data_IF_816787854201
#
_entry.id   IF_816787854201
#
_cell.length_a   1.000
_cell.length_b   1.000
_cell.length_c   1.000
_cell.angle_alpha   90.00
_cell.angle_beta   90.00
_cell.angle_gamma   90.00
#
_symmetry.space_group_name_H-M   'P 1'
#
loop_
_entity.id
_entity.type
_entity.pdbx_description
1 polymer ?
#
# COMPACT_ATOMS: atom_id res chain seq x y z
N UNK A 1 -26.22 -64.70 10.80
CA UNK A 1 -24.75 -64.63 10.56
C UNK A 1 -24.44 -63.23 9.80
N UNK A 2 -23.94 -62.53 10.85
CA UNK A 2 -24.07 -61.42 9.99
C UNK A 2 -22.56 -60.85 9.91
N UNK A 3 -22.58 -60.71 8.62
CA UNK A 3 -20.85 -59.73 7.70
C UNK A 3 -20.85 -58.60 8.60
N UNK A 4 -19.86 -58.32 9.49
CA UNK A 4 -19.37 -57.46 10.00
C UNK A 4 -18.47 -56.84 8.77
N UNK A 5 -18.44 -55.84 8.03
CA UNK A 5 -18.04 -55.00 7.27
C UNK A 5 -16.97 -53.70 7.98
N UNK A 6 -16.01 -54.75 7.76
CA UNK A 6 -14.54 -53.56 8.44
C UNK A 6 -14.30 -52.63 7.70
N UNK A 7 -14.47 -51.55 8.12
CA UNK A 7 -14.41 -50.13 7.32
C UNK A 7 -12.94 -50.04 7.36
N UNK A 8 -12.09 -50.56 6.72
CA UNK A 8 -10.53 -49.71 6.53
C UNK A 8 -10.75 -48.54 6.52
N UNK A 9 -9.94 -47.82 7.72
CA UNK A 9 -9.49 -46.88 7.95
C UNK A 9 -8.68 -45.90 6.88
N UNK A 10 -8.60 -45.67 5.61
CA UNK A 10 -7.80 -44.49 5.18
C UNK A 10 -6.48 -44.46 5.87
N UNK A 11 -5.41 -44.34 5.78
CA UNK A 11 -4.33 -43.99 5.89
C UNK A 11 -4.29 -42.32 6.13
N UNK A 12 -4.11 -41.41 6.93
CA UNK A 12 -4.18 -39.60 7.44
C UNK A 12 -3.75 -39.45 5.63
N UNK A 13 -4.24 -38.45 5.12
CA UNK A 13 -3.66 -37.42 4.16
C UNK A 13 -2.26 -36.93 4.04
N UNK A 14 -1.20 -37.46 3.62
CA UNK A 14 0.26 -37.01 4.31
C UNK A 14 -0.34 -35.45 4.01
N UNK A 15 0.49 -34.91 5.42
CA UNK A 15 0.48 -33.24 5.55
C UNK A 15 0.66 -32.27 4.38
N UNK A 16 -0.40 -31.70 3.90
CA UNK A 16 0.29 -30.63 2.41
C UNK A 16 1.56 -30.35 2.88
N UNK A 17 2.37 -30.09 2.10
CA UNK A 17 3.74 -29.42 1.85
C UNK A 17 3.29 -28.18 1.23
N UNK A 18 4.33 -27.57 2.29
CA UNK A 18 4.17 -26.04 2.55
C UNK A 18 4.22 -25.54 0.81
N UNK A 19 3.34 -24.27 0.76
CA UNK A 19 3.71 -23.51 -0.71
C UNK A 19 4.99 -22.99 -1.14
N UNK A 20 5.96 -22.72 -0.20
CA UNK A 20 7.35 -22.61 -0.59
C UNK A 20 8.26 -23.73 -0.83
N UNK A 21 7.45 -24.76 -0.96
CA UNK A 21 8.22 -26.08 -1.29
C UNK A 21 8.23 -26.12 -2.89
N UNK A 22 7.23 -25.66 -3.54
CA UNK A 22 6.67 -25.93 -4.69
C UNK A 22 7.31 -24.64 -5.80
N UNK A 23 8.09 -24.91 -6.52
CA UNK A 23 9.00 -24.03 -7.62
C UNK A 23 8.25 -23.00 -8.51
N UNK A 24 6.86 -22.85 -8.66
CA UNK A 24 6.43 -22.15 -9.38
C UNK A 24 5.91 -20.83 -8.19
N UNK A 25 5.07 -21.73 -7.10
CA UNK A 25 4.66 -21.10 -6.02
C UNK A 25 6.20 -19.98 -5.84
N UNK A 26 7.06 -20.56 -5.37
CA UNK A 26 8.38 -19.59 -5.06
C UNK A 26 9.56 -19.03 -5.82
N UNK A 27 9.01 -19.14 -7.17
CA UNK A 27 9.39 -17.90 -7.84
C UNK A 27 8.37 -16.86 -8.06
N UNK A 28 7.59 -16.75 -8.20
CA UNK A 28 6.38 -15.98 -8.17
C UNK A 28 6.32 -15.17 -6.70
N UNK A 29 6.46 -16.08 -5.42
CA UNK A 29 6.90 -15.27 -4.34
C UNK A 29 8.11 -14.32 -3.83
N UNK A 30 9.22 -15.19 -4.73
CA UNK A 30 10.41 -14.38 -4.46
C UNK A 30 10.47 -13.04 -5.64
N UNK A 31 10.16 -13.03 -6.88
CA UNK A 31 9.85 -12.06 -7.73
C UNK A 31 9.01 -10.56 -7.12
N UNK A 32 8.08 -11.14 -6.14
CA UNK A 32 6.93 -10.41 -5.57
C UNK A 32 7.84 -9.46 -4.56
N UNK A 33 8.88 -10.58 -3.46
CA UNK A 33 8.95 -10.03 -2.12
C UNK A 33 10.39 -8.87 -2.56
N UNK A 34 11.00 -9.41 -3.73
CA UNK A 34 12.33 -8.92 -4.16
C UNK A 34 11.93 -7.22 -4.52
N UNK A 35 10.67 -7.22 -5.68
CA UNK A 35 10.01 -6.29 -6.14
C UNK A 35 9.78 -5.12 -5.25
N UNK A 36 8.55 -5.65 -4.17
CA UNK A 36 8.39 -4.77 -2.96
C UNK A 36 9.63 -4.27 -2.23
N UNK A 37 10.65 -4.92 -2.02
CA UNK A 37 11.40 -4.12 -1.31
C UNK A 37 12.25 -3.29 -2.38
N UNK A 38 12.26 -3.19 -3.81
CA UNK A 38 12.92 -2.37 -4.37
C UNK A 38 11.90 -1.04 -4.44
N UNK A 39 10.46 -1.32 -5.06
CA UNK A 39 9.61 0.20 -4.56
C UNK A 39 9.85 0.46 -3.11
N UNK A 40 10.17 -0.34 -2.08
CA UNK A 40 9.98 0.50 -0.59
C UNK A 40 11.22 1.73 -0.37
N UNK A 41 12.30 0.94 -1.47
CA UNK A 41 13.67 1.83 -1.34
C UNK A 41 13.34 3.03 -2.45
N UNK A 42 12.56 2.91 -3.20
CA UNK A 42 12.26 3.83 -4.42
C UNK A 42 11.73 5.01 -3.91
N UNK A 43 10.24 4.59 -3.03
CA UNK A 43 9.54 5.43 -2.49
C UNK A 43 9.80 6.25 -1.38
N UNK A 44 11.17 6.39 -0.91
CA UNK A 44 11.94 7.16 0.09
C UNK A 44 13.19 8.10 -1.32
N UNK A 45 13.76 7.16 -1.75
CA UNK A 45 14.82 7.54 -3.35
C UNK A 45 14.02 8.64 -3.83
N UNK A 46 13.21 8.63 -4.88
CA UNK A 46 12.64 9.49 -5.86
C UNK A 46 12.22 10.67 -4.91
N UNK A 47 11.36 11.25 -3.68
CA UNK A 47 10.95 12.43 -3.76
C UNK A 47 12.83 12.83 -3.37
N UNK A 48 14.09 11.96 -2.93
CA UNK A 48 14.31 12.52 -2.49
C UNK A 48 15.24 12.89 -3.85
N UNK A 49 15.38 12.14 -4.51
CA UNK A 49 15.72 12.95 -6.22
C UNK A 49 15.75 14.38 -6.69
N UNK A 50 13.88 14.43 -6.49
CA UNK A 50 13.40 15.71 -6.90
C UNK A 50 14.17 16.64 -5.86
N UNK A 51 14.23 16.28 -4.17
CA UNK A 51 14.39 17.36 -3.59
C UNK A 51 15.50 18.13 -3.42
N UNK A 52 16.85 17.04 -3.61
CA UNK A 52 18.31 16.86 -3.20
C UNK A 52 19.06 17.15 -4.88
N UNK A 53 18.82 16.29 -5.86
CA UNK A 53 19.56 16.55 -6.67
C UNK A 53 18.51 17.63 -8.10
N UNK A 54 17.51 17.53 -8.10
CA UNK A 54 16.75 18.63 -8.87
C UNK A 54 16.20 19.98 -7.90
N UNK A 55 16.84 20.14 -6.76
CA UNK A 55 15.97 21.34 -6.48
C UNK A 55 14.58 21.39 -6.27
N UNK A 56 13.52 20.44 -6.26
CA UNK A 56 12.16 20.89 -6.75
C UNK A 56 11.71 21.51 -5.70
N UNK A 57 10.47 22.45 -5.91
CA UNK A 57 9.74 23.07 -4.92
C UNK A 57 8.38 21.82 -4.37
N UNK A 58 7.98 22.88 -3.35
CA UNK A 58 6.78 21.94 -3.03
C UNK A 58 5.65 21.49 -3.95
N UNK A 59 5.32 22.07 -5.20
CA UNK A 59 4.43 22.25 -5.70
C UNK A 59 4.70 20.78 -6.89
N UNK A 60 6.32 20.75 -7.03
CA UNK A 60 6.91 19.77 -8.31
C UNK A 60 6.64 18.10 -7.18
N UNK A 61 7.62 18.20 -5.82
CA UNK A 61 6.94 17.24 -5.41
C UNK A 61 5.67 16.67 -4.99
N UNK A 62 4.69 17.66 -4.90
CA UNK A 62 3.22 17.44 -4.83
C UNK A 62 2.37 17.04 -6.13
N UNK A 63 2.95 17.60 -7.43
CA UNK A 63 3.18 16.61 -8.76
C UNK A 63 3.34 15.05 -8.88
N UNK A 64 4.50 15.24 -8.77
CA UNK A 64 5.13 13.80 -8.53
C UNK A 64 5.09 12.90 -7.75
N UNK A 65 4.20 13.23 -6.49
CA UNK A 65 3.64 12.43 -5.73
C UNK A 65 2.33 11.58 -6.12
N UNK A 66 1.59 12.54 -6.86
CA UNK A 66 0.33 13.08 -7.49
C UNK A 66 0.31 11.76 -8.93
N UNK A 67 1.11 11.56 -9.32
CA UNK A 67 1.61 11.15 -10.71
C UNK A 67 1.86 10.01 -10.29
N UNK A 68 2.53 9.21 -8.98
CA UNK A 68 3.09 8.11 -8.77
C UNK A 68 1.38 6.97 -8.44
N UNK A 69 0.69 7.99 -8.09
CA UNK A 69 -0.84 7.18 -7.43
C UNK A 69 -2.22 7.22 -8.61
N UNK A 70 -1.68 8.53 -9.27
CA UNK A 70 -2.85 8.57 -9.88
C UNK A 70 -3.39 7.69 -11.28
N UNK A 71 -2.19 7.33 -12.03
CA UNK A 71 -1.91 5.89 -12.63
C UNK A 71 -3.18 4.78 -12.47
N UNK A 72 -3.30 4.63 -11.19
CA UNK A 72 -4.26 3.67 -10.37
C UNK A 72 -5.64 4.01 -10.60
N UNK A 73 -5.98 5.11 -10.36
CA UNK A 73 -7.02 5.93 -10.19
C UNK A 73 -7.84 5.99 -11.63
N UNK A 74 -6.67 6.15 -13.15
CA UNK A 74 -7.56 6.36 -14.61
C UNK A 74 -7.42 4.91 -15.23
N UNK A 75 -6.71 4.05 -14.74
CA UNK A 75 -6.52 2.85 -15.78
C UNK A 75 -6.35 1.53 -14.72
N UNK A 76 -6.90 1.70 -13.90
CA UNK A 76 -6.99 0.27 -13.08
C UNK A 76 -8.19 -0.35 -13.40
N UNK A 77 -9.55 0.46 -13.72
CA UNK A 77 -10.79 -0.01 -14.12
C UNK A 77 -10.06 -0.93 -15.90
N UNK A 78 -9.32 -0.07 -16.70
CA UNK A 78 -9.53 -0.50 -18.13
C UNK A 78 -7.87 -1.57 -18.07
N UNK A 79 -7.20 -1.64 -17.40
CA UNK A 79 -6.16 -2.58 -17.18
C UNK A 79 -7.02 -3.55 -16.57
N UNK A 80 -7.99 -4.08 -15.59
CA UNK A 80 -8.38 -5.00 -15.54
C UNK A 80 -9.19 -5.49 -16.24
N UNK A 81 -10.11 -5.14 -17.28
CA UNK A 81 -10.72 -5.87 -18.41
C UNK A 81 -9.68 -5.91 -19.71
N UNK A 82 -8.47 -5.39 -19.63
CA UNK A 82 -7.56 -5.33 -20.76
C UNK A 82 -6.84 -7.07 -20.28
N UNK A 83 -6.26 -7.26 -19.18
CA UNK A 83 -5.78 -8.13 -18.25
C UNK A 83 -6.69 -9.57 -18.42
N UNK A 84 -7.50 -9.24 -18.27
CA UNK A 84 -8.53 -10.61 -18.34
C UNK A 84 -8.14 -10.78 -19.38
N UNK A 85 -8.48 -10.56 -20.93
CA UNK A 85 -8.36 -10.90 -21.97
C UNK A 85 -6.75 -11.39 -22.30
N UNK A 86 -5.90 -10.95 -21.75
CA UNK A 86 -4.50 -11.23 -22.30
C UNK A 86 -3.81 -12.81 -20.95
N UNK A 87 -2.49 -12.85 -21.93
CA UNK A 87 -1.58 -13.85 -21.41
C UNK A 87 -1.03 -13.12 -19.77
N UNK A 88 -1.41 -13.54 -18.57
CA UNK A 88 -1.35 -12.86 -17.55
C UNK A 88 0.44 -12.62 -17.08
N UNK A 89 1.14 -14.01 -17.53
CA UNK A 89 2.64 -14.30 -17.75
C UNK A 89 3.07 -12.99 -18.31
N UNK A 90 2.78 -12.99 -19.75
CA UNK A 90 3.84 -12.00 -20.83
C UNK A 90 3.64 -10.55 -20.45
N UNK A 91 2.27 -9.95 -19.89
CA UNK A 91 1.67 -8.85 -19.15
C UNK A 91 2.72 -8.62 -18.26
N UNK A 92 3.06 -9.44 -16.85
CA UNK A 92 3.77 -9.01 -15.62
C UNK A 92 5.49 -9.02 -16.09
N UNK A 93 5.72 -9.42 -17.28
CA UNK A 93 7.06 -9.78 -17.34
C UNK A 93 7.66 -8.35 -18.62
N UNK A 94 6.61 -7.88 -19.10
CA UNK A 94 6.46 -6.59 -19.95
C UNK A 94 6.13 -5.56 -19.04
N UNK A 95 5.50 -5.64 -17.95
CA UNK A 95 5.38 -4.63 -16.90
C UNK A 95 6.36 -4.41 -16.14
N UNK A 96 7.16 -5.48 -15.66
CA UNK A 96 8.54 -5.38 -15.04
C UNK A 96 9.67 -4.62 -15.78
N UNK A 97 9.66 -5.09 -17.35
CA UNK A 97 11.02 -4.46 -17.94
C UNK A 97 10.13 -3.13 -18.46
N UNK A 98 9.28 -2.74 -19.02
CA UNK A 98 8.88 -1.11 -18.83
C UNK A 98 9.27 -0.25 -17.24
N UNK A 99 9.35 -1.37 -16.48
CA UNK A 99 9.65 -0.52 -14.75
C UNK A 99 10.91 -0.55 -14.66
N UNK A 100 11.60 -1.32 -15.36
CA UNK A 100 13.00 -1.37 -14.92
C UNK A 100 13.62 -0.42 -16.08
N UNK A 101 13.23 -0.28 -17.19
CA UNK A 101 13.59 0.30 -18.06
C UNK A 101 13.30 1.85 -17.73
N UNK A 102 12.26 2.39 -16.82
CA UNK A 102 11.82 3.36 -16.50
C UNK A 102 12.87 4.30 -15.51
N UNK A 103 12.75 3.53 -14.48
CA UNK A 103 13.13 3.77 -13.54
C UNK A 103 14.73 3.53 -13.49
N UNK A 104 15.34 2.72 -14.15
CA UNK A 104 16.69 2.68 -14.73
C UNK A 104 17.67 3.93 -15.53
N UNK A 105 16.78 4.61 -16.21
CA UNK A 105 16.90 5.68 -16.69
C UNK A 105 17.08 6.36 -15.84
N UNK A 106 16.75 7.22 -14.92
CA UNK A 106 16.69 8.00 -13.89
C UNK A 106 18.14 8.12 -13.40
N UNK A 107 19.09 7.22 -13.40
CA UNK A 107 20.07 7.15 -12.55
C UNK A 107 21.28 7.21 -13.94
N UNK A 108 20.51 6.71 -14.58
CA UNK A 108 21.31 6.93 -16.40
C UNK A 108 21.97 8.10 -16.23
N UNK A 109 20.34 9.06 -16.63
CA UNK A 109 20.23 10.58 -16.88
C UNK A 109 20.91 11.26 -15.75
N UNK A 110 21.41 10.79 -15.17
CA UNK A 110 22.06 11.53 -13.90
C UNK A 110 23.34 11.43 -14.03
N UNK A 111 24.17 9.98 -13.95
CA UNK A 111 25.44 9.84 -14.52
C UNK A 111 25.62 10.82 -15.68
N UNK A 112 24.87 11.25 -16.56
CA UNK A 112 25.02 12.21 -17.96
C UNK A 112 24.80 13.34 -17.57
N UNK A 113 24.66 14.07 -16.22
CA UNK A 113 24.64 15.21 -16.05
C UNK A 113 23.37 16.17 -16.88
N UNK A 114 21.87 14.85 -17.54
CA UNK A 114 21.04 15.07 -18.08
C UNK A 114 19.49 14.76 -17.55
N UNK A 115 19.76 14.59 -16.37
CA UNK A 115 18.06 14.39 -15.56
C UNK A 115 17.44 15.83 -15.28
N UNK A 116 16.28 15.78 -15.75
CA UNK A 116 15.04 16.75 -15.42
C UNK A 116 14.00 16.56 -14.73
N UNK A 117 13.26 17.63 -14.26
CA UNK A 117 12.36 17.11 -13.51
C UNK A 117 11.18 16.75 -14.18
N UNK A 118 11.47 16.75 -15.64
CA UNK A 118 10.18 16.14 -16.73
C UNK A 118 10.25 14.64 -17.06
N UNK A 119 11.79 14.58 -17.14
CA UNK A 119 12.30 13.45 -17.25
C UNK A 119 11.37 12.02 -15.74
N UNK A 120 12.33 12.42 -14.84
CA UNK A 120 11.44 12.10 -13.68
C UNK A 120 10.10 12.10 -13.46
N UNK A 121 9.65 13.28 -14.07
CA UNK A 121 7.73 12.71 -14.44
C UNK A 121 7.34 11.27 -14.82
N UNK A 122 7.85 11.46 -16.09
CA UNK A 122 7.88 10.61 -17.10
C UNK A 122 8.42 8.92 -16.68
N UNK A 123 9.23 9.22 -16.04
CA UNK A 123 10.01 7.64 -15.43
C UNK A 123 8.60 7.06 -14.52
N UNK A 124 8.53 8.24 -13.68
CA UNK A 124 7.42 7.72 -12.51
C UNK A 124 5.84 7.32 -12.72
N UNK A 125 5.54 7.99 -13.93
CA UNK A 125 4.14 7.98 -14.45
C UNK A 125 4.19 6.57 -14.69
N UNK A 126 5.43 6.62 -15.95
CA UNK A 126 5.48 5.21 -16.60
C UNK A 126 5.80 3.90 -15.74
N UNK A 127 6.40 3.78 -14.87
CA UNK A 127 6.50 2.79 -13.98
C UNK A 127 5.03 2.74 -13.16
N UNK A 128 3.94 3.59 -12.92
CA UNK A 128 3.01 3.64 -12.24
C UNK A 128 2.15 3.11 -12.54
N UNK A 129 1.87 2.84 -14.42
CA UNK A 129 1.02 2.38 -15.19
C UNK A 129 1.48 1.28 -14.93
N UNK A 130 2.76 0.96 -15.54
CA UNK A 130 3.22 -0.32 -15.81
C UNK A 130 2.63 -1.49 -14.44
N UNK A 131 3.18 -0.43 -12.98
CA UNK A 131 3.03 -0.99 -11.89
C UNK A 131 1.05 -1.35 -11.66
N UNK A 132 0.18 -0.93 -12.03
CA UNK A 132 -1.45 -1.18 -12.51
C UNK A 132 -1.46 -2.69 -13.27
N UNK A 133 -1.03 -2.30 -14.53
CA UNK A 133 -0.82 -3.77 -15.09
C UNK A 133 -0.12 -5.17 -14.21
N UNK A 134 0.90 -4.68 -13.44
CA UNK A 134 1.28 -6.27 -13.06
C UNK A 134 0.55 -6.24 -11.99
N UNK A 135 0.49 -5.63 -10.84
CA UNK A 135 -0.84 -5.91 -10.31
C UNK A 135 -2.07 -6.51 -10.26
N UNK A 136 -2.70 -5.96 -11.04
CA UNK A 136 -4.23 -6.97 -11.62
C UNK A 136 -3.33 -8.08 -12.31
N UNK A 137 -2.55 -8.23 -13.46
CA UNK A 137 -2.32 -9.23 -13.98
C UNK A 137 -1.55 -10.70 -12.95
N UNK A 138 -0.84 -10.16 -12.02
CA UNK A 138 -0.34 -10.90 -10.65
C UNK A 138 -1.68 -11.42 -9.50
N UNK A 139 -2.08 -11.17 -9.63
CA UNK A 139 -3.82 -11.31 -8.54
C UNK A 139 -4.55 -12.10 -9.43
N UNK A 140 -4.90 -11.75 -10.72
CA UNK A 140 -5.51 -12.97 -11.51
C UNK A 140 -4.74 -14.07 -12.01
N UNK A 141 -3.24 -14.19 -11.65
CA UNK A 141 -2.47 -15.52 -11.97
C UNK A 141 -2.32 -16.30 -10.67
N UNK A 142 -2.74 -15.58 -9.75
CA UNK A 142 -2.04 -16.32 -8.37
C UNK A 142 -3.58 -17.49 -8.27
N UNK A 143 -4.46 -17.71 -8.63
CA UNK A 143 -5.24 -18.79 -8.60
C UNK A 143 -5.18 -19.73 -9.71
N UNK A 144 -4.66 -19.48 -10.79
CA UNK A 144 -4.32 -20.45 -11.67
C UNK A 144 -2.81 -21.03 -11.17
N UNK A 145 -2.22 -20.35 -10.70
CA UNK A 145 -0.39 -21.32 -10.43
C UNK A 145 -0.58 -21.97 -9.18
N UNK A 146 -1.92 -21.44 -7.60
CA UNK A 146 -1.91 -22.32 -6.55
C UNK A 146 -3.04 -23.69 -6.54
N UNK A 147 -3.98 -23.20 -7.41
CA UNK A 147 -5.26 -24.09 -6.68
C UNK A 147 -6.33 -23.21 -6.13
N UNK A 148 -7.31 -23.21 -5.78
CA UNK A 148 -8.61 -22.46 -5.10
C UNK A 148 -8.36 -23.05 -3.34
N UNK A 149 -8.13 -24.05 -3.93
CA UNK A 149 -8.06 -24.50 -2.08
C UNK A 149 -6.82 -23.77 -1.34
N UNK A 150 -5.87 -23.65 -1.95
CA UNK A 150 -4.61 -23.26 -1.26
C UNK A 150 -4.56 -21.61 -1.40
N UNK A 151 -5.11 -20.82 -2.25
CA UNK A 151 -5.44 -19.74 -1.87
C UNK A 151 -5.25 -18.54 -1.20
N UNK A 152 -5.64 -19.44 0.39
CA UNK A 152 -5.70 -18.77 1.47
C UNK A 152 -3.58 -18.72 2.36
N UNK A 153 -3.45 -19.89 2.31
CA UNK A 153 -1.99 -20.04 2.11
C UNK A 153 -1.35 -18.88 1.80
N UNK A 154 -1.56 -18.60 0.09
CA UNK A 154 -0.60 -17.72 -0.91
C UNK A 154 -0.73 -16.42 -0.41
N UNK A 155 -2.00 -16.40 -0.64
CA UNK A 155 -2.16 -14.60 0.35
C UNK A 155 -1.98 -14.24 1.21
N UNK A 156 -2.06 -15.19 2.58
CA UNK A 156 -0.90 -15.35 3.95
C UNK A 156 0.32 -14.87 3.54
N UNK A 157 0.82 -15.48 2.75
CA UNK A 157 2.59 -15.27 2.70
C UNK A 157 2.80 -14.04 1.70
N UNK A 158 2.19 -13.62 0.83
CA UNK A 158 1.81 -12.68 0.61
C UNK A 158 1.45 -11.09 1.01
N UNK A 159 0.84 -11.21 1.74
CA UNK A 159 0.29 -10.39 2.85
C UNK A 159 1.86 -10.23 3.87
N UNK A 160 1.74 -11.14 4.49
CA UNK A 160 3.35 -11.36 5.45
C UNK A 160 4.32 -10.29 5.08
N UNK A 161 4.63 -10.94 3.51
CA UNK A 161 5.52 -10.19 2.62
C UNK A 161 5.58 -8.57 2.68
N UNK A 162 4.41 -8.67 2.29
CA UNK A 162 3.97 -6.73 2.00
C UNK A 162 4.13 -5.91 3.63
N UNK A 163 3.61 -6.90 4.75
CA UNK A 163 4.08 -5.66 6.00
C UNK A 163 5.72 -6.52 6.09
N UNK A 164 6.58 -7.10 6.00
CA UNK A 164 7.88 -7.28 6.02
C UNK A 164 8.35 -6.21 5.37
N UNK A 165 8.12 -6.05 4.03
CA UNK A 165 9.07 -4.95 2.80
C UNK A 165 8.43 -3.46 3.25
N UNK A 166 7.50 -3.24 3.32
CA UNK A 166 7.24 -1.85 3.93
C UNK A 166 7.79 -1.30 5.12
N UNK A 167 8.17 -2.43 6.10
CA UNK A 167 8.95 -2.11 7.27
C UNK A 167 10.71 -2.04 6.86
N UNK A 168 11.15 -3.29 7.13
CA UNK A 168 12.46 -3.70 6.49
C UNK A 168 12.66 -2.64 5.15
N UNK A 169 12.00 -2.47 3.83
CA UNK A 169 12.21 -1.82 3.03
C UNK A 169 12.64 -0.24 2.91
N UNK A 170 11.45 0.47 3.92
CA UNK A 170 11.92 1.67 4.06
C UNK A 170 13.31 1.79 5.34
N UNK A 171 13.35 0.94 6.40
CA UNK A 171 14.64 0.99 6.72
C UNK A 171 16.10 0.34 5.85
N UNK A 172 16.01 -0.71 5.25
CA UNK A 172 17.14 -0.32 4.07
C UNK A 172 17.30 0.24 3.25
N UNK A 173 15.97 1.30 2.56
CA UNK A 173 16.02 2.88 1.81
C UNK A 173 16.87 3.72 2.30
N UNK A 174 16.37 3.85 3.67
CA UNK A 174 16.92 5.01 4.60
C UNK A 174 17.91 4.92 4.36
N UNK A 175 19.07 3.59 5.26
CA UNK A 175 20.35 3.27 5.28
C UNK A 175 21.08 3.22 3.90
N UNK A 176 20.35 2.92 2.87
CA UNK A 176 21.10 2.98 1.33
C UNK A 176 21.22 4.36 1.34
N UNK A 177 20.21 5.06 1.26
CA UNK A 177 20.45 6.90 0.99
C UNK A 177 21.30 7.23 2.07
N UNK A 178 22.19 6.58 3.23
CA UNK A 178 23.42 7.22 3.79
C UNK A 178 24.50 6.89 3.48
N UNK A 179 24.78 5.74 2.11
CA UNK A 179 25.46 5.21 1.99
C UNK A 179 26.20 6.05 0.48
N UNK A 180 24.62 5.89 -0.66
CA UNK A 180 24.51 6.04 -1.68
C UNK A 180 23.70 7.70 -2.01
N UNK A 181 24.24 8.27 -3.00
CA UNK A 181 23.01 9.22 -3.63
C UNK A 181 22.03 8.73 -3.94
N UNK A 182 20.85 9.52 -3.72
CA UNK A 182 19.38 9.12 -4.29
C UNK A 182 19.29 8.73 -5.20
N UNK A 183 19.67 9.35 -6.37
CA UNK A 183 19.46 8.44 -7.62
C UNK A 183 20.18 7.21 -8.13
N UNK A 184 21.62 7.24 -7.58
CA UNK A 184 21.81 5.53 -7.65
C UNK A 184 21.01 4.30 -6.65
N UNK A 185 20.45 4.88 -5.67
CA UNK A 185 19.51 4.27 -4.65
C UNK A 185 18.29 3.53 -5.67
N UNK A 186 17.65 4.14 -6.83
CA UNK A 186 16.82 4.03 -7.55
C UNK A 186 17.13 2.68 -8.10
N UNK A 187 18.09 2.35 -8.66
CA UNK A 187 19.27 1.48 -9.66
C UNK A 187 18.46 -0.08 -8.45
N UNK A 188 18.29 0.05 -7.13
CA UNK A 188 17.77 -1.12 -6.45
C UNK A 188 16.67 -1.64 -6.45
N UNK A 189 15.58 -0.94 -7.17
CA UNK A 189 14.51 -1.34 -7.68
C UNK A 189 14.91 -1.47 -8.82
N UNK A 190 14.95 -0.68 -10.02
CA UNK A 190 15.16 -1.16 -11.66
C UNK A 190 15.58 -2.65 -11.41
N UNK A 191 16.81 -2.56 -10.62
CA UNK A 191 17.24 -4.54 -10.70
C UNK A 191 16.26 -5.07 -9.72
N UNK A 192 15.23 -5.06 -9.27
CA UNK A 192 14.21 -5.66 -8.42
C UNK A 192 13.42 -6.21 -9.23
N UNK A 193 13.06 -5.32 -10.61
CA UNK A 193 12.40 -5.73 -11.57
C UNK A 193 12.93 -6.14 -12.30
N UNK A 194 14.07 -6.19 -12.51
CA UNK A 194 14.49 -7.24 -13.81
C UNK A 194 15.02 -8.58 -13.05
N UNK A 195 15.04 -8.65 -11.67
CA UNK A 195 15.26 -9.95 -11.12
C UNK A 195 13.71 -10.94 -10.94
N UNK A 196 12.37 -10.21 -10.70
CA UNK A 196 11.25 -10.31 -10.80
C UNK A 196 10.86 -10.66 -12.38
N UNK A 197 11.06 -10.13 -13.58
CA UNK A 197 11.26 -10.60 -14.65
C UNK A 197 11.82 -11.82 -15.06
N UNK A 198 13.17 -11.87 -14.62
CA UNK A 198 13.96 -13.31 -15.07
C UNK A 198 13.20 -14.15 -13.77
N UNK A 199 12.93 -14.47 -12.84
CA UNK A 199 11.55 -15.30 -12.16
C UNK A 199 10.58 -16.09 -13.15
N UNK A 200 9.73 -14.87 -13.87
CA UNK A 200 8.73 -15.06 -14.44
C UNK A 200 9.21 -15.74 -15.57
N UNK A 201 9.81 -15.11 -15.83
CA UNK A 201 10.96 -15.75 -17.51
C UNK A 201 10.89 -17.62 -16.66
N UNK A 202 11.34 -17.97 -16.03
CA UNK A 202 11.33 -19.45 -15.08
C UNK A 202 10.28 -20.11 -15.15
N UNK A 203 9.35 -19.42 -14.52
CA UNK A 203 8.05 -19.81 -14.73
C UNK A 203 7.51 -20.34 -16.06
N UNK A 204 7.22 -21.88 -16.05
CA UNK A 204 6.39 -22.11 -17.13
C UNK A 204 5.41 -22.01 -17.87
N UNK A 205 5.31 -22.22 -19.13
CA UNK A 205 4.17 -21.59 -19.86
C UNK A 205 2.75 -21.98 -19.30
N UNK A 206 1.68 -20.75 -18.59
CA UNK A 206 0.60 -20.75 -17.72
C UNK A 206 -0.37 -21.38 -19.02
N UNK A 207 -1.47 -21.66 -18.16
CA UNK A 207 -2.76 -22.44 -19.03
C UNK A 207 -3.84 -21.08 -18.96
N UNK A 208 -3.59 -21.59 -20.66
CA UNK A 208 -4.33 -20.03 -21.56
C UNK A 208 -5.95 -20.10 -20.66
N UNK A 209 -5.91 -18.52 -21.07
CA UNK A 209 -7.29 -18.31 -19.89
C UNK A 209 -8.87 -18.92 -20.63
N UNK A 210 -9.39 -19.07 -19.79
CA UNK A 210 -10.66 -20.06 -20.18
C UNK A 210 -11.72 -18.61 -20.51
N UNK A 211 -12.45 -18.54 -21.39
CA UNK A 211 -13.09 -17.43 -22.11
C UNK A 211 -14.16 -17.51 -20.78
N UNK A 212 -13.91 -16.67 -20.13
CA UNK A 212 -14.68 -16.17 -19.48
C UNK A 212 -16.24 -15.65 -19.74
N UNK A 213 -17.14 -16.08 -19.34
CA UNK A 213 -19.07 -15.86 -20.00
C UNK A 213 -18.86 -14.15 -19.68
N UNK A 214 -19.38 -13.43 -20.82
CA UNK A 214 -19.70 -11.98 -20.98
C UNK A 214 -20.40 -11.96 -19.80
N UNK A 215 -19.57 -10.80 -19.26
CA UNK A 215 -20.43 -9.99 -17.97
C UNK A 215 -20.70 -8.92 -18.79
N UNK A 216 -22.05 -9.22 -18.88
CA UNK A 216 -23.25 -8.27 -19.77
C UNK A 216 -23.40 -7.13 -19.17
N UNK A 217 -23.07 -6.83 -17.36
CA UNK A 217 -23.46 -5.46 -16.98
C UNK A 217 -22.09 -4.82 -17.13
N UNK A 218 -22.49 -3.22 -17.46
CA UNK A 218 -21.70 -2.65 -17.76
C UNK A 218 -20.46 -2.09 -16.66
N UNK A 219 -19.29 -2.01 -16.70
CA UNK A 219 -18.39 -1.49 -15.58
C UNK A 219 -19.44 -0.15 -14.61
N UNK A 220 -19.74 0.73 -15.82
CA UNK A 220 -19.99 1.87 -14.97
C UNK A 220 -21.68 1.76 -13.91
N UNK A 221 -21.92 0.35 -14.39
CA UNK A 221 -23.63 0.28 -13.22
C UNK A 221 -22.75 -0.76 -12.06
N UNK A 222 -21.49 -1.38 -12.53
CA UNK A 222 -21.02 -1.97 -11.06
C UNK A 222 -20.62 -1.41 -10.27
N UNK A 223 -19.91 -0.04 -10.66
CA UNK A 223 -18.72 0.89 -9.91
C UNK A 223 -20.27 1.31 -9.17
N UNK A 224 -21.04 2.34 -9.90
CA UNK A 224 -22.28 2.98 -9.15
C UNK A 224 -23.05 2.05 -8.34
N UNK A 225 -23.14 0.71 -8.59
CA UNK A 225 -23.97 -0.41 -7.23
C UNK A 225 -22.88 -0.44 -6.02
N UNK A 226 -21.50 -0.35 -5.92
CA UNK A 226 -20.82 -0.66 -4.80
C UNK A 226 -20.51 0.84 -4.47
N UNK A 227 -20.65 2.25 -4.85
CA UNK A 227 -20.32 3.31 -4.63
C UNK A 227 -21.54 3.25 -3.62
N UNK A 228 -23.22 3.04 -3.82
CA UNK A 228 -24.48 3.11 -3.63
C UNK A 228 -24.02 2.31 -1.95
N UNK A 229 -23.85 1.58 -2.38
CA UNK A 229 -24.18 0.54 -0.84
C UNK A 229 -22.81 0.71 -0.25
N UNK A 230 -21.59 1.11 -0.39
CA UNK A 230 -21.19 1.37 0.86
C UNK A 230 -21.19 3.30 1.45
N UNK A 231 -22.11 3.89 0.76
CA UNK A 231 -22.02 5.47 0.79
C UNK A 231 -23.53 4.82 1.70
N UNK A 232 -24.60 3.88 1.16
CA UNK A 232 -26.01 3.99 2.11
C UNK A 232 -25.66 2.95 3.49
N UNK A 233 -24.70 2.44 3.48
CA UNK A 233 -24.74 1.57 4.59
C UNK A 233 -23.51 2.14 5.93
N UNK A 234 -24.75 2.10 7.18
CA UNK A 234 -23.90 3.22 8.48
C UNK A 234 -22.86 2.84 9.24
N UNK A 235 -22.13 1.31 8.80
CA UNK A 235 -20.83 0.99 9.03
C UNK A 235 -19.81 1.27 8.48
N UNK A 236 -20.21 0.61 6.84
CA UNK A 236 -19.40 1.22 5.76
C UNK A 236 -18.83 2.40 5.68
N UNK A 237 -19.80 3.52 5.66
CA UNK A 237 -19.51 4.73 4.89
C UNK A 237 -18.29 5.69 5.92
N UNK A 238 -18.82 5.57 7.57
CA UNK A 238 -17.71 6.18 7.96
C UNK A 238 -16.42 5.54 8.40
N UNK A 239 -16.48 3.87 8.17
CA UNK A 239 -15.11 3.53 7.42
C UNK A 239 -14.15 3.83 6.01
N UNK A 240 -15.15 4.26 5.44
CA UNK A 240 -14.94 4.87 4.11
C UNK A 240 -13.70 5.91 4.34
N UNK A 241 -14.91 7.05 5.06
CA UNK A 241 -14.64 8.37 5.54
C UNK A 241 -13.09 8.72 6.12
N UNK A 242 -13.55 7.31 7.55
CA UNK A 242 -12.10 7.41 8.29
C UNK A 242 -10.97 6.93 7.46
N UNK A 243 -10.89 5.77 6.74
CA UNK A 243 -10.08 5.31 6.04
C UNK A 243 -9.38 6.49 4.88
N UNK A 244 -9.96 7.19 3.89
CA UNK A 244 -9.86 7.99 3.44
C UNK A 244 -8.95 9.42 4.42
N UNK A 245 -9.69 10.25 5.52
CA UNK A 245 -8.64 11.02 6.02
C UNK A 245 -7.66 10.75 6.43
N UNK A 246 -7.49 9.21 6.71
CA UNK A 246 -6.18 8.51 7.41
C UNK A 246 -4.97 8.51 6.16
N UNK A 247 -5.45 7.88 5.05
CA UNK A 247 -4.65 7.75 3.61
C UNK A 247 -4.28 9.44 3.46
N UNK A 248 -4.85 10.04 3.07
CA UNK A 248 -4.76 11.93 2.35
C UNK A 248 -3.98 12.18 3.67
N UNK A 249 -4.19 12.51 4.86
CA UNK A 249 -3.37 12.66 6.18
C UNK A 249 -1.92 12.37 5.89
N UNK A 250 -1.99 10.97 6.12
CA UNK A 250 -0.60 10.75 6.16
C UNK A 250 0.22 10.51 4.20
N UNK A 251 -0.35 10.73 3.06
CA UNK A 251 0.30 10.99 1.99
C UNK A 251 0.36 12.73 1.96
N UNK A 252 -0.28 13.47 2.67
CA UNK A 252 0.10 14.74 2.80
C UNK A 252 1.89 15.13 3.72
N UNK A 253 1.09 14.11 4.75
CA UNK A 253 2.68 14.75 5.69
C UNK A 253 4.23 13.69 4.88
N UNK A 254 3.67 12.42 4.22
CA UNK A 254 4.92 11.64 3.75
C UNK A 254 5.53 12.50 2.14
N UNK A 255 4.23 13.38 1.85
CA UNK A 255 5.08 14.11 0.70
C UNK A 255 5.78 15.40 1.04
N UNK A 256 4.89 15.94 1.80
CA UNK A 256 5.97 17.19 2.47
C UNK A 256 7.32 17.16 3.80
N UNK A 257 7.42 16.30 4.21
CA UNK A 257 8.49 15.66 5.21
C UNK A 257 9.91 15.47 4.49
N UNK A 258 9.94 14.75 3.25
CA UNK A 258 11.13 15.34 2.64
C UNK A 258 11.93 16.59 2.64
N UNK A 259 10.53 17.28 2.03
CA UNK A 259 11.21 18.62 2.31
C UNK A 259 11.77 19.84 3.40
N UNK A 260 10.64 19.16 4.62
CA UNK A 260 11.36 19.73 5.84
C UNK A 260 12.42 19.26 6.59
N UNK A 261 12.57 17.87 6.00
CA UNK A 261 13.92 17.30 7.12
C UNK A 261 14.93 17.93 6.16
N UNK A 262 15.18 17.52 4.61
CA UNK A 262 16.43 17.66 4.24
C UNK A 262 16.82 19.18 3.77
N UNK A 263 15.55 20.03 3.18
CA UNK A 263 15.74 21.20 2.69
C UNK A 263 16.06 22.62 4.25
N UNK A 264 14.74 22.19 4.69
CA UNK A 264 14.48 23.80 5.83
C UNK A 264 15.08 22.78 7.70
N UNK A 265 15.11 21.76 7.31
CA UNK A 265 16.08 21.63 8.38
C UNK A 265 17.48 20.95 8.58
N UNK A 266 17.79 20.94 7.02
CA UNK A 266 19.16 20.53 6.90
C UNK A 266 19.98 19.18 7.58
N UNK A 267 18.86 18.37 7.93
CA UNK A 267 19.34 16.76 8.24
C UNK A 267 19.50 16.01 6.54
N UNK A 268 20.48 14.97 7.34
CA UNK A 268 20.99 14.16 6.36
C UNK A 268 19.57 13.51 6.02
N UNK A 269 19.61 12.84 4.64
CA UNK A 269 18.35 11.82 4.17
C UNK A 269 18.15 10.67 4.85
N UNK A 270 19.10 9.73 5.32
CA UNK A 270 18.98 8.88 6.33
C UNK A 270 17.73 8.89 8.01
N UNK A 271 18.09 10.25 8.31
CA UNK A 271 17.13 10.93 9.44
C UNK A 271 15.03 10.19 8.92
N UNK A 272 15.01 10.99 7.49
CA UNK A 272 14.05 10.68 6.94
C UNK A 272 13.65 8.90 6.49
N UNK A 273 14.47 8.29 6.68
CA UNK A 273 14.62 6.59 6.19
C UNK A 273 14.17 6.19 7.60
N UNK A 274 14.71 6.65 8.61
CA UNK A 274 14.68 6.50 10.38
C UNK A 274 13.21 6.91 10.37
N UNK A 275 13.03 8.10 10.14
CA UNK A 275 11.30 8.38 10.63
C UNK A 275 10.36 7.78 10.19
N UNK A 276 10.54 6.85 8.92
CA UNK A 276 9.48 6.30 8.15
C UNK A 276 9.43 4.61 9.02
N UNK A 277 11.32 4.28 8.88
CA UNK A 277 11.54 3.11 9.85
C UNK A 277 10.36 2.53 11.27
N UNK A 278 10.10 3.88 11.79
CA UNK A 278 10.03 4.22 13.45
C UNK A 278 8.19 3.83 13.02
N UNK A 279 7.54 5.02 12.02
CA UNK A 279 6.47 4.52 11.85
C UNK A 279 6.02 2.77 11.24
N UNK A 280 6.83 2.00 10.39
CA UNK A 280 6.85 0.46 10.24
C UNK A 280 6.57 0.18 11.33
N UNK A 281 7.43 0.22 12.46
CA UNK A 281 7.34 -0.73 13.25
C UNK A 281 5.97 -0.55 14.16
N UNK A 282 5.69 1.19 13.96
CA UNK A 282 4.38 1.10 14.59
C UNK A 282 3.30 0.36 14.11
N UNK A 283 3.05 0.60 12.72
CA UNK A 283 2.04 -0.10 12.18
C UNK A 283 2.31 -1.70 12.17
N UNK A 284 2.85 -2.66 12.68
CA UNK A 284 3.18 -3.71 12.95
C UNK A 284 3.08 -3.96 14.53
N UNK A 285 3.41 -3.32 15.32
CA UNK A 285 3.06 -3.28 16.88
C UNK A 285 1.05 -3.20 16.86
N UNK A 286 0.67 -2.20 15.90
CA UNK A 286 -0.54 -1.63 15.86
C UNK A 286 -1.42 -3.28 15.92
N UNK A 287 -1.05 -3.50 14.25
CA UNK A 287 -1.50 -4.79 13.67
C UNK A 287 -1.73 -6.59 15.01
N UNK A 288 -0.58 -6.29 15.27
CA UNK A 288 -0.47 -7.22 16.45
C UNK A 288 -1.26 -7.03 17.57
N UNK A 289 -1.32 -5.95 18.27
CA UNK A 289 -2.48 -5.60 19.42
C UNK A 289 -3.54 -5.44 18.80
N UNK A 290 -3.56 -5.43 17.96
CA UNK A 290 -5.38 -4.86 16.97
C UNK A 290 -6.88 -6.34 17.98
N UNK A 291 -5.84 -7.27 17.48
CA UNK A 291 -7.34 -8.46 18.34
C UNK A 291 -7.38 -8.20 19.65
N UNK A 292 -6.46 -8.65 20.60
CA UNK A 292 -6.59 -8.44 21.86
C UNK A 292 -7.07 -7.04 22.14
N UNK A 293 -6.82 -6.31 21.78
CA UNK A 293 -7.94 -4.84 22.16
C UNK A 293 -9.04 -4.55 21.79
N UNK A 294 -9.24 -5.51 20.58
CA UNK A 294 -10.80 -5.23 19.99
C UNK A 294 -11.58 -6.31 21.47
N UNK A 295 -10.75 -7.64 21.53
CA UNK A 295 -11.54 -8.37 22.41
C UNK A 295 -11.77 -7.83 23.94
N UNK A 296 -11.01 -6.80 24.29
CA UNK A 296 -10.75 -6.22 25.64
C UNK A 296 -11.89 -5.14 25.94
N UNK A 297 -11.85 -4.30 24.93
CA UNK A 297 -12.98 -2.98 24.26
C UNK A 297 -14.09 -3.12 23.75
N UNK A 298 -13.63 -3.90 22.86
CA UNK A 298 -15.14 -4.16 21.99
C UNK A 298 -14.36 -3.26 20.57
N UNK A 299 -14.63 -4.37 19.51
CA UNK A 299 -14.03 -3.85 18.50
C UNK A 299 -14.26 -2.28 17.69
N UNK A 300 -15.53 -1.95 17.89
CA UNK A 300 -16.34 -0.71 17.14
C UNK A 300 -15.49 0.52 18.05
N UNK A 301 -15.35 0.35 19.52
CA UNK A 301 -14.68 1.11 20.40
C UNK A 301 -13.48 1.77 20.14
N UNK A 302 -12.62 0.59 20.24
CA UNK A 302 -11.19 0.70 20.01
C UNK A 302 -10.95 1.36 18.12
N UNK A 303 -11.72 1.35 17.62
CA UNK A 303 -11.44 2.49 16.43
C UNK A 303 -11.67 3.85 16.75
N UNK A 304 -12.61 4.31 17.65
CA UNK A 304 -12.55 5.85 18.39
C UNK A 304 -12.04 6.04 19.11
N UNK A 305 -11.91 5.54 20.20
CA UNK A 305 -11.38 5.77 21.59
C UNK A 305 -9.97 5.47 21.23
N UNK A 306 -9.27 4.29 20.56
CA UNK A 306 -7.99 4.93 19.91
C UNK A 306 -7.31 6.15 19.31
N UNK A 307 -8.43 6.39 18.76
CA UNK A 307 -8.29 7.66 17.46
C UNK A 307 -8.10 8.74 18.55
N UNK A 308 -9.39 8.94 19.56
CA UNK A 308 -9.12 10.14 20.65
C UNK A 308 -7.86 10.06 21.38
N UNK A 309 -7.45 8.99 21.98
CA UNK A 309 -6.38 9.25 22.42
C UNK A 309 -4.73 9.06 21.68
N UNK A 310 -5.05 8.49 20.34
CA UNK A 310 -3.62 9.28 19.86
C UNK A 310 -3.59 10.33 18.80
N UNK A 311 -5.11 11.14 18.96
CA UNK A 311 -4.85 12.53 18.51
C UNK A 311 -3.92 13.61 18.75
N UNK A 312 -3.39 13.86 20.28
CA UNK A 312 -2.40 14.52 20.68
C UNK A 312 -1.10 14.17 19.88
N UNK A 313 -0.95 12.88 20.04
CA UNK A 313 0.12 12.63 19.12
C UNK A 313 0.29 12.98 17.82
N UNK A 314 -0.76 12.67 17.28
CA UNK A 314 -0.61 13.38 15.60
C UNK A 314 -0.46 14.57 15.31
N UNK A 315 -0.60 15.55 16.67
CA UNK A 315 -0.39 16.84 16.59
C UNK A 315 1.38 17.04 16.54
N UNK A 316 2.27 15.92 17.51
CA UNK A 316 3.34 15.97 17.66
C UNK A 316 3.69 16.01 16.36
N UNK A 317 3.69 15.28 15.25
CA UNK A 317 4.04 15.29 14.34
C UNK A 317 4.46 16.56 12.98
N UNK A 318 3.66 17.67 13.49
CA UNK A 318 3.85 19.07 13.26
C UNK A 318 4.48 20.16 13.97
N UNK A 319 5.10 19.46 14.77
CA UNK A 319 6.28 19.90 15.99
C UNK A 319 7.50 19.53 15.48
N UNK A 320 8.00 18.45 14.48
CA UNK A 320 9.41 18.60 13.88
C UNK A 320 10.22 19.45 13.66
N UNK A 321 11.02 19.22 14.25
CA UNK A 321 12.61 20.11 14.37
C UNK A 321 13.74 19.44 15.04
N UNK A 322 14.78 20.28 14.87
CA UNK A 322 16.09 19.84 15.54
C UNK A 322 16.41 19.74 16.65
N UNK A 323 17.10 18.46 17.21
CA UNK A 323 17.19 17.97 18.55
C UNK A 323 16.16 17.42 19.40
N UNK A 324 15.75 18.19 20.26
CA UNK A 324 14.39 17.20 20.88
C UNK A 324 12.86 16.96 20.91
N UNK A 325 12.77 17.65 19.53
CA UNK A 325 11.50 17.79 18.72
C UNK A 325 11.40 16.77 17.66
N UNK A 326 12.64 16.52 17.32
CA UNK A 326 12.47 15.33 16.53
C UNK A 326 12.11 13.81 16.80
N UNK A 327 12.77 13.79 18.35
CA UNK A 327 12.17 12.59 18.77
C UNK A 327 10.66 12.69 19.40
N UNK A 328 10.42 13.68 19.68
CA UNK A 328 8.79 13.91 19.95
C UNK A 328 7.96 13.50 18.47
N UNK A 329 8.68 14.02 17.58
CA UNK A 329 7.82 13.64 16.36
C UNK A 329 7.73 12.60 15.68
N UNK A 330 9.41 11.46 15.93
CA UNK A 330 9.00 10.47 15.69
C UNK A 330 8.30 9.70 16.96
N UNK A 331 7.86 9.88 18.10
CA UNK A 331 6.85 9.00 18.66
C UNK A 331 5.35 9.48 18.35
N UNK A 332 5.18 10.54 18.15
CA UNK A 332 4.11 10.76 18.03
C UNK A 332 3.88 9.85 16.21
N UNK A 333 4.93 9.96 15.28
CA UNK A 333 5.11 9.27 14.40
C UNK A 333 4.68 7.61 14.61
N UNK A 334 5.36 7.12 15.34
CA UNK A 334 5.04 6.02 15.88
C UNK A 334 3.34 5.48 16.49
N UNK A 335 2.99 6.17 17.40
CA UNK A 335 2.25 6.05 17.89
C UNK A 335 1.00 6.27 16.58
N UNK A 336 0.35 7.11 16.17
CA UNK A 336 -0.30 7.58 15.12
C UNK A 336 -0.39 6.24 14.27
N UNK A 337 0.79 5.95 13.83
CA UNK A 337 1.00 4.68 12.55
C UNK A 337 0.87 3.12 13.46
N UNK A 338 0.76 3.15 14.67
CA UNK A 338 0.45 1.81 15.67
C UNK A 338 -0.93 1.97 15.44
N UNK A 339 -1.93 3.11 15.79
CA UNK A 339 -3.30 3.15 15.06
C UNK A 339 -4.16 2.64 14.02
N UNK A 340 -3.37 2.88 13.18
CA UNK A 340 -3.18 2.73 11.49
C UNK A 340 -2.76 1.11 11.03
N UNK A 341 -2.13 0.70 12.26
CA UNK A 341 -2.11 -0.72 11.99
C UNK A 341 -3.06 -1.53 12.76
N UNK A 342 -3.79 -1.16 13.96
CA UNK A 342 -4.55 -1.36 14.75
C UNK A 342 -6.54 -1.60 13.75
N UNK A 343 -6.49 0.08 12.65
CA UNK A 343 -7.50 0.39 12.24
C UNK A 343 -7.17 -0.49 10.75
N UNK A 344 -6.38 -1.17 10.07
CA UNK A 344 -6.11 -1.71 9.08
C UNK A 344 -6.78 -3.47 8.72
N UNK A 345 -6.22 -3.34 10.57
CA UNK A 345 -7.12 -4.83 10.84
C UNK A 345 -8.45 -5.10 11.12
N UNK A 346 -9.23 -4.13 12.11
CA UNK A 346 -10.41 -4.07 12.57
C UNK A 346 -11.56 -3.52 11.59
N UNK A 347 -10.95 -2.60 10.57
CA UNK A 347 -11.41 -1.82 9.58
C UNK A 347 -12.37 -3.06 8.89
N UNK A 348 -11.02 -3.63 8.18
CA UNK A 348 -11.35 -4.98 7.30
C UNK A 348 -11.98 -6.18 7.60
N UNK A 349 -12.21 -6.29 8.64
CA UNK A 349 -12.83 -7.53 9.37
C UNK A 349 -14.53 -6.75 9.30
N UNK A 350 -14.23 -5.42 9.83
CA UNK A 350 -15.67 -4.72 9.73
C UNK A 350 -16.11 -5.07 8.60
N UNK A 351 -15.66 -4.52 7.53
CA UNK A 351 -16.24 -4.69 5.88
C UNK A 351 -16.30 -6.36 5.69
N UNK A 352 -15.45 -6.89 5.71
CA UNK A 352 -15.75 -8.59 5.51
C UNK A 352 -16.82 -8.89 5.93
N UNK A 353 -17.34 -8.53 7.35
CA UNK A 353 -18.32 -9.25 8.45
C UNK A 353 -20.13 -8.60 8.09
N UNK A 354 -19.97 -7.10 7.69
CA UNK A 354 -21.23 -6.41 7.01
C UNK A 354 -21.71 -6.48 5.67
N UNK A 355 -20.92 -7.14 5.05
CA UNK A 355 -20.82 -7.46 3.68
C UNK A 355 -21.22 -8.66 2.95
N UNK A 356 -22.39 -9.00 2.19
CA UNK A 356 -22.83 -10.04 1.56
C UNK A 356 -22.24 -10.39 0.50
N UNK A 357 -21.80 -12.00 0.79
CA UNK A 357 -20.73 -12.45 -0.48
C UNK A 357 -20.52 -12.15 -1.38
N UNK A 358 -22.13 -11.84 -2.33
CA UNK A 358 -21.89 -11.14 -3.48
C UNK A 358 -21.88 -10.02 -4.00
N UNK A 359 -21.49 -8.87 -2.91
CA UNK A 359 -20.98 -7.94 -2.60
C UNK A 359 -19.74 -7.47 -2.48
N UNK A 360 -19.52 -8.59 -1.84
CA UNK A 360 -17.62 -8.37 -1.38
C UNK A 360 -16.64 -7.53 -2.32
N UNK A 361 -16.64 -8.39 -3.73
CA UNK A 361 -15.90 -7.65 -4.89
C UNK A 361 -15.99 -6.07 -4.84
N UNK A 362 -17.29 -5.98 -5.24
CA UNK A 362 -17.85 -4.38 -5.93
C UNK A 362 -17.30 -3.41 -4.52
N UNK A 363 -17.63 -3.69 -2.81
CA UNK A 363 -17.07 -3.52 -1.91
C UNK A 363 -15.66 -3.19 -2.23
N UNK A 364 -15.13 -4.06 -1.72
CA UNK A 364 -13.59 -4.30 -2.01
C UNK A 364 -12.97 -2.91 -3.13
N UNK A 365 -13.99 -3.12 -4.38
CA UNK A 365 -12.97 -2.44 -5.31
C UNK A 365 -13.36 -1.19 -4.97
N UNK A 366 -14.49 -0.75 -4.30
CA UNK A 366 -14.81 0.94 -4.29
C UNK A 366 -14.20 1.54 -3.12
N UNK A 367 -13.88 0.75 -1.95
CA UNK A 367 -13.01 0.58 -1.23
C UNK A 367 -11.42 1.71 -1.14
N UNK A 368 -11.10 0.32 -2.65
CA UNK A 368 -9.75 0.44 -2.89
C UNK A 368 -9.83 2.16 -3.69
N UNK A 369 -10.74 2.23 -4.28
CA UNK A 369 -10.63 3.53 -5.08
C UNK A 369 -11.22 4.73 -4.43
N UNK A 370 -11.66 4.65 -3.10
CA UNK A 370 -11.46 5.63 -2.40
C UNK A 370 -10.53 6.04 -1.52
N UNK A 371 -9.67 4.55 -0.90
CA UNK A 371 -8.73 4.86 -0.45
C UNK A 371 -7.85 5.35 -1.35
N UNK A 372 -7.59 4.60 -2.73
CA UNK A 372 -6.38 5.34 -3.38
C UNK A 372 -6.89 6.84 -4.05
N UNK A 373 -7.67 7.08 -3.75
CA UNK A 373 -8.25 8.81 -4.24
C UNK A 373 -7.97 9.68 -3.25
N UNK A 374 -7.88 9.28 -2.04
CA UNK A 374 -7.45 10.08 -0.88
C UNK A 374 -6.30 10.31 -0.99
N UNK A 375 -4.98 9.27 -1.22
CA UNK A 375 -3.58 9.01 -1.26
C UNK A 375 -3.23 10.34 -2.28
N UNK A 376 -4.17 10.73 -3.62
CA UNK A 376 -3.89 11.07 -4.52
C UNK A 376 -3.63 12.77 -4.70
N UNK A 377 -5.14 12.88 -3.64
CA UNK A 377 -5.65 14.14 -3.44
C UNK A 377 -4.82 14.67 -2.20
N UNK A 378 -4.35 13.67 -1.52
CA UNK A 378 -3.54 14.03 -0.05
C UNK A 378 -2.35 14.44 -0.94
N UNK A 379 -1.69 13.93 -1.76
CA UNK A 379 -0.52 14.83 -2.44
C UNK A 379 -0.72 15.66 -3.50
N UNK A 380 -1.85 15.90 -4.00
CA UNK A 380 -2.11 17.12 -4.75
C UNK A 380 -2.08 18.18 -3.91
N UNK A 381 -2.89 17.98 -2.38
CA UNK A 381 -3.10 19.36 -1.68
C UNK A 381 -1.68 19.29 -0.53
N UNK A 382 -0.69 18.54 -0.63
CA UNK A 382 0.68 18.80 -0.15
C UNK A 382 1.61 19.21 -0.92
N UNK A 383 1.38 19.49 -2.48
CA UNK A 383 1.75 20.21 -3.00
C UNK A 383 0.99 21.94 -3.20
N UNK A 384 -0.26 22.03 -3.31
CA UNK A 384 -1.05 23.33 -3.25
C UNK A 384 -0.36 23.68 -1.43
N UNK A 385 -0.90 23.09 -0.66
CA UNK A 385 -0.71 23.79 0.54
C UNK A 385 1.23 24.46 0.67
N UNK A 386 1.84 23.61 0.67
CA UNK A 386 3.03 23.30 0.64
C UNK A 386 4.21 24.69 0.00
N UNK A 387 3.26 24.80 -1.51
CA UNK A 387 3.35 26.13 -2.01
C UNK A 387 2.95 27.81 -1.61
N UNK A 388 1.57 27.38 -1.37
CA UNK A 388 0.35 28.69 -0.53
C UNK A 388 0.77 29.09 0.47
N UNK A 389 0.98 28.19 1.59
CA UNK A 389 0.96 28.53 3.18
C UNK A 389 2.51 28.36 3.52
N UNK A 390 3.38 27.10 2.36
CA UNK A 390 4.40 26.58 3.40
C UNK A 390 4.27 25.43 3.50
N UNK A 391 5.67 24.42 3.87
CA UNK A 391 5.55 23.25 3.80
C UNK A 391 5.39 23.09 5.07
N UNK A 392 5.38 23.96 6.65
CA UNK A 392 5.06 23.33 7.74
C UNK A 392 3.65 23.47 7.69
N UNK A 393 2.83 24.77 7.38
CA UNK A 393 1.38 24.74 7.30
C UNK A 393 0.77 23.65 6.79
N UNK A 394 1.08 22.94 5.62
CA UNK A 394 0.85 21.56 5.08
C UNK A 394 0.98 20.46 6.24
N UNK A 395 2.15 20.38 6.92
CA UNK A 395 2.16 19.40 7.69
C UNK A 395 0.96 19.54 8.73
N UNK A 396 0.59 20.53 9.53
CA UNK A 396 -0.07 21.22 10.06
C UNK A 396 -1.70 20.84 9.41
N UNK A 397 -1.84 21.26 8.52
CA UNK A 397 -2.89 20.49 8.03
C UNK A 397 -2.88 19.35 8.40
N UNK A 398 -2.00 18.11 7.70
CA UNK A 398 -1.86 16.63 8.01
C UNK A 398 -1.98 15.96 9.26
N UNK A 399 -1.33 16.70 10.09
CA UNK A 399 -1.02 16.60 11.79
C UNK A 399 -3.13 16.91 12.33
N UNK A 400 -3.91 17.74 11.77
CA UNK A 400 -5.09 18.02 12.43
C UNK A 400 -5.96 17.16 11.35
N UNK A 401 -5.82 16.27 10.56
CA UNK A 401 -6.40 15.69 9.63
C UNK A 401 -6.22 13.95 10.80
N UNK A 402 -5.16 13.70 10.96
CA UNK A 402 -4.69 12.49 11.38
C UNK A 402 -5.41 12.63 13.02
N UNK A 403 -5.49 13.93 13.98
CA UNK A 403 -6.60 13.85 14.83
C UNK A 403 -7.68 14.25 15.00
N UNK A 404 -8.22 14.18 13.73
CA UNK A 404 -9.82 14.37 13.22
C UNK A 404 -10.59 12.64 12.89
N UNK A 405 -9.13 11.81 12.42
CA UNK A 405 -9.70 10.46 11.75
C UNK A 405 -10.82 9.67 12.72
N UNK A 406 -11.11 9.44 13.89
CA UNK A 406 -12.01 8.77 14.85
C UNK A 406 -13.33 9.95 14.86
N UNK A 407 -13.85 11.30 14.17
CA UNK A 407 -14.60 11.16 14.44
C UNK A 407 -15.98 10.94 13.30
N UNK A 408 -15.98 10.73 12.57
CA UNK A 408 -16.47 9.83 11.77
C UNK A 408 -17.22 8.70 12.24
N UNK A 409 -15.96 7.99 12.60
CA UNK A 409 -16.74 6.56 13.70
C UNK A 409 -17.16 6.78 15.13
N UNK A 410 -16.99 7.87 15.54
CA UNK A 410 -17.31 8.17 16.96
C UNK A 410 -18.66 8.71 16.42
N UNK A 411 -19.32 9.38 15.51
CA UNK A 411 -20.64 10.18 15.11
C UNK A 411 -21.17 8.83 14.50
N UNK A 412 -20.97 7.64 14.16
CA UNK A 412 -21.58 6.19 13.51
C UNK A 412 -22.12 5.18 14.80
N UNK A 413 -23.44 4.37 14.20
CA UNK A 413 -23.33 3.57 15.22
C UNK A 413 -22.27 2.49 15.63
N UNK A 414 -21.04 2.25 14.91
CA UNK A 414 -19.95 1.38 15.27
C UNK A 414 -19.69 1.84 16.57
N UNK A 415 -19.58 3.19 17.25
CA UNK A 415 -19.14 3.10 18.55
C UNK A 415 -20.05 2.67 19.88
N UNK A 416 -20.87 2.10 18.95
CA UNK A 416 -21.69 0.95 20.36
C UNK A 416 -21.38 -0.88 19.76
N UNK A 417 -20.69 -1.17 18.92
CA UNK A 417 -20.52 -2.43 18.79
C UNK A 417 -19.14 -2.96 19.18
N UNK A 418 -19.56 -3.70 19.67
CA UNK A 418 -18.33 -4.56 21.13
C UNK A 418 -18.24 -6.13 20.24
N UNK A 419 -18.68 -6.85 19.61
CA UNK A 419 -18.49 -7.79 18.93
C UNK A 419 -18.48 -7.96 17.30
N UNK A 420 -18.22 -8.33 16.58
CA UNK A 420 -17.98 -8.59 14.89
C UNK A 420 -19.23 -9.19 14.55
N UNK A 421 -20.22 -8.75 13.99
CA UNK A 421 -20.90 -9.39 13.30
C UNK A 421 -20.79 -11.03 13.10
N UNK A 422 -20.78 -12.02 13.53
CA UNK A 422 -20.65 -13.74 13.54
C UNK A 422 -19.47 -13.96 14.58
N UNK A 423 -18.94 -13.66 15.19
CA UNK A 423 -18.98 -14.40 16.26
C UNK A 423 -19.00 -13.88 18.02
#
# INVERSE_FOLDING_TARGET
MTTAQQTLAQPPAPAPRSLLTERPFRLLYTAAAVSKLGTAVSSLAIPLVAVVALHADAAQVGLLATLSTVAFLLIGLPAGAWVDRSPKRPVMIAADLVRAAALGSVPAAWALGRLTFAHLCAAVLVSGVATVFFDVASLSNLPELVGRDRLTEANAHLVTTDALTQIGGRTVGGLLLAAVAAPAAVLVDAASYLWSAACLLRLGPGTTPAPRADRRAGIRQEIGAGLRFVWRDPVLRPIALAGGCTNLSIQLSQTVLPLLITRELGLPSWVLGLFFAVGGLGVLLGSRCARPLARRFGAGRVLWLMGLAVAPFGLLIALVDRGGWLWAAALGWLVTTFKVGIDNVVKVSFRQAVTPDHMLGRMNATMRFVLTGALCVGSALAGLLGTVLGVRAALWAAAVGLALVWVPIARSPLRRVRALPGT
#
